data_IF_944885617647
#
_entry.id   IF_944885617647
#
_cell.length_a   1.000
_cell.length_b   1.000
_cell.length_c   1.000
_cell.angle_alpha   90.00
_cell.angle_beta   90.00
_cell.angle_gamma   90.00
#
_symmetry.space_group_name_H-M   'P 1'
#
loop_
_entity.id
_entity.type
_entity.pdbx_description
1 polymer ?
#
# COMPACT_ATOMS: atom_id res chain seq x y z
N UNK A 1 -4.66 6.96 -1.06
CA UNK A 1 -4.25 7.79 -2.60
C UNK A 1 -3.57 8.91 -2.17
N UNK A 2 -2.18 9.08 -2.59
CA UNK A 2 -1.32 10.41 -2.43
C UNK A 2 -1.26 11.08 -3.48
N UNK A 3 -0.79 11.00 -4.96
CA UNK A 3 0.02 11.17 -5.96
C UNK A 3 -0.73 11.43 -6.94
N UNK A 4 -1.68 10.67 -7.12
CA UNK A 4 -2.62 9.96 -8.65
C UNK A 4 -3.15 8.89 -8.42
N UNK A 5 -4.51 8.70 -8.70
CA UNK A 5 -4.97 7.56 -9.02
C UNK A 5 -4.02 6.24 -9.60
N UNK A 6 -3.46 6.72 -10.85
CA UNK A 6 -2.51 5.61 -11.63
C UNK A 6 -1.82 5.54 -10.64
N UNK A 7 -0.66 6.20 -9.96
CA UNK A 7 0.26 6.06 -9.09
C UNK A 7 -0.06 4.94 -8.75
N UNK A 8 -1.11 5.41 -7.35
CA UNK A 8 -1.81 4.25 -6.04
C UNK A 8 -2.09 3.00 -6.75
N UNK A 9 -3.00 2.72 -7.84
CA UNK A 9 -3.04 1.60 -8.67
C UNK A 9 -2.05 0.67 -8.80
N UNK A 10 -0.81 1.34 -9.77
CA UNK A 10 0.19 0.85 -10.14
C UNK A 10 0.93 0.30 -9.50
N UNK A 11 1.07 1.20 -8.23
CA UNK A 11 2.24 0.58 -6.76
C UNK A 11 1.69 -0.88 -6.29
N UNK A 12 0.25 -0.69 -5.78
CA UNK A 12 -0.39 -2.04 -5.22
C UNK A 12 -0.26 -3.30 -6.52
N UNK A 13 -0.66 -2.73 -7.66
CA UNK A 13 -1.07 -3.61 -9.05
C UNK A 13 0.95 -4.93 -8.46
N UNK A 14 1.85 -3.95 -8.43
CA UNK A 14 3.29 -4.11 -9.31
C UNK A 14 3.27 -5.16 -7.52
N UNK A 15 3.29 -4.55 -6.26
CA UNK A 15 3.28 -5.43 -5.28
C UNK A 15 2.47 -6.27 -5.30
N UNK A 16 1.10 -7.02 -5.53
CA UNK A 16 0.19 -8.01 -5.58
C UNK A 16 1.50 -8.87 -7.11
N UNK A 17 1.90 -8.81 -8.17
CA UNK A 17 2.57 -9.33 -9.23
C UNK A 17 3.95 -9.42 -8.32
N UNK A 18 4.61 -9.11 -7.49
CA UNK A 18 5.88 -9.80 -7.20
C UNK A 18 5.62 -10.71 -5.42
N UNK A 19 4.71 -10.65 -5.03
CA UNK A 19 4.64 -11.40 -4.16
C UNK A 19 3.94 -12.06 -4.46
N UNK A 20 2.88 -12.35 -5.53
CA UNK A 20 2.05 -13.43 -5.81
C UNK A 20 2.76 -14.92 -6.80
N UNK A 21 3.99 -15.42 -6.80
CA UNK A 21 4.56 -16.41 -6.63
C UNK A 21 5.33 -16.75 -5.71
N UNK A 22 5.09 -15.84 -4.64
CA UNK A 22 5.37 -16.65 -2.88
C UNK A 22 4.03 -17.74 -2.15
N UNK A 23 2.92 -17.63 -3.14
CA UNK A 23 1.73 -18.32 -2.87
C UNK A 23 2.16 -19.64 -3.27
N UNK A 24 1.70 -20.50 -1.82
CA UNK A 24 2.24 -21.62 -1.81
C UNK A 24 0.67 -22.85 -1.10
N UNK A 25 0.89 -23.73 -0.99
CA UNK A 25 -0.52 -24.44 0.07
C UNK A 25 -0.28 -24.32 1.77
N UNK A 26 1.06 -23.56 1.78
CA UNK A 26 1.34 -23.36 3.05
C UNK A 26 1.06 -21.57 3.26
N UNK A 27 1.51 -21.34 2.54
CA UNK A 27 1.43 -19.64 2.44
C UNK A 27 0.60 -19.03 1.72
N UNK A 28 -0.74 -18.17 2.68
CA UNK A 28 -2.13 -17.36 2.05
C UNK A 28 -1.34 -16.23 1.97
N UNK A 29 -2.08 -14.99 0.99
CA UNK A 29 -1.60 -13.87 1.20
C UNK A 29 -2.95 -13.64 0.99
N UNK A 30 -3.13 -12.07 1.65
CA UNK A 30 -4.75 -11.65 1.78
C UNK A 30 -3.78 -9.96 1.46
N UNK A 31 -5.11 -9.75 0.50
CA UNK A 31 -4.40 -7.93 0.84
C UNK A 31 -5.20 -7.18 1.41
N UNK A 32 -4.68 -6.13 1.64
CA UNK A 32 -5.28 -4.90 2.35
C UNK A 32 -5.77 -3.80 1.78
N UNK A 33 -6.75 -2.62 1.56
CA UNK A 33 -6.44 -1.31 1.57
C UNK A 33 -6.73 -0.75 2.42
N UNK A 34 -6.37 0.08 2.60
CA UNK A 34 -6.87 1.63 3.21
C UNK A 34 -6.24 3.11 2.62
N UNK A 35 -6.90 4.37 3.45
CA UNK A 35 -6.25 5.56 3.43
C UNK A 35 -5.46 5.97 4.00
N UNK A 36 -4.31 6.77 3.43
CA UNK A 36 -2.93 7.27 4.79
C UNK A 36 -3.98 8.05 5.24
N UNK A 37 -3.41 8.19 6.63
CA UNK A 37 -3.58 9.41 7.41
C UNK A 37 -3.40 10.57 6.83
N UNK A 38 -2.41 10.62 6.05
CA UNK A 38 -1.65 12.20 5.90
C UNK A 38 -2.55 12.53 4.54
N UNK A 39 -3.23 12.18 3.57
CA UNK A 39 -3.47 12.56 2.80
C UNK A 39 -5.04 13.06 2.91
N UNK A 40 -5.56 13.11 4.15
CA UNK A 40 -6.62 13.68 4.53
C UNK A 40 -6.86 14.95 4.97
N UNK A 41 -7.70 15.99 3.97
CA UNK A 41 -7.76 17.24 4.37
C UNK A 41 -8.58 17.29 5.80
N UNK A 42 -8.27 18.30 6.16
CA UNK A 42 -8.48 18.77 7.40
C UNK A 42 -10.48 19.00 7.53
N UNK A 43 -10.52 19.72 6.15
CA UNK A 43 -12.10 20.25 5.81
C UNK A 43 -12.55 19.07 6.05
N UNK A 44 -13.97 18.69 7.01
CA UNK A 44 -14.72 17.82 6.88
C UNK A 44 -15.67 17.26 5.54
N UNK A 45 -16.02 17.92 4.96
CA UNK A 45 -16.77 17.87 3.75
C UNK A 45 -15.88 17.66 3.00
N UNK A 46 -14.59 17.65 2.48
CA UNK A 46 -13.43 17.15 1.75
C UNK A 46 -12.85 16.11 2.57
N UNK A 47 -13.06 16.04 3.57
CA UNK A 47 -12.61 14.72 4.02
C UNK A 47 -13.43 13.33 3.84
N UNK A 48 -14.46 13.53 3.98
CA UNK A 48 -15.93 12.51 3.81
C UNK A 48 -16.32 12.19 2.01
N UNK A 49 -15.44 12.95 1.43
CA UNK A 49 -15.49 13.05 -0.54
C UNK A 49 -14.45 12.42 -0.68
N UNK A 50 -13.10 12.97 0.24
CA UNK A 50 -12.04 12.46 0.04
C UNK A 50 -12.19 10.15 0.15
N UNK A 51 -12.98 10.11 1.73
CA UNK A 51 -13.02 8.82 2.16
C UNK A 51 -13.99 8.29 0.89
N UNK A 52 -14.76 8.67 0.48
CA UNK A 52 -15.84 7.66 -0.70
C UNK A 52 -14.88 8.13 -1.84
N UNK A 53 -14.19 8.84 -2.42
CA UNK A 53 -13.38 8.93 -3.55
C UNK A 53 -12.24 7.44 -3.93
N UNK A 54 -11.63 7.76 -2.33
CA UNK A 54 -10.85 6.87 -2.40
C UNK A 54 -10.75 5.09 -1.63
N UNK A 55 -11.97 5.38 -1.32
CA UNK A 55 -12.66 3.80 -1.38
C UNK A 55 -13.21 3.21 -3.08
N UNK A 56 -13.78 4.27 -3.30
CA UNK A 56 -14.07 3.41 -4.77
C UNK A 56 -12.79 3.50 -5.98
N UNK A 57 -11.62 4.37 -5.75
CA UNK A 57 -10.03 4.07 -6.60
C UNK A 57 -10.03 2.48 -5.96
N UNK A 58 -10.14 2.44 -4.60
CA UNK A 58 -9.16 0.93 -4.17
C UNK A 58 -10.04 -0.37 -4.30
N UNK A 59 -11.44 -0.15 -4.32
CA UNK A 59 -12.28 -1.32 -5.22
C UNK A 59 -11.62 -2.02 -6.46
N UNK A 60 -11.07 -0.86 -7.19
CA UNK A 60 -10.69 -1.89 -8.40
C UNK A 60 -9.07 -2.59 -7.70
N UNK A 61 -8.86 -2.92 -7.30
CA UNK A 61 -7.66 -3.64 -6.61
C UNK A 61 -8.52 -4.84 -6.09
N UNK A 62 -9.69 -5.04 -5.99
CA UNK A 62 -10.59 -6.31 -5.24
C UNK A 62 -9.85 -7.02 -4.13
N UNK A 63 -9.70 -5.59 -3.18
CA UNK A 63 -8.63 -6.36 -1.85
C UNK A 63 -9.58 -7.09 -1.38
N UNK A 64 -9.22 -8.45 -0.16
CA UNK A 64 -9.78 -9.08 0.41
C UNK A 64 -10.57 -8.89 2.08
N UNK A 65 -9.60 -7.27 1.83
CA UNK A 65 -10.00 -6.64 3.50
C UNK A 65 -9.91 -5.07 3.41
N UNK A 66 -11.08 -4.42 3.09
CA UNK A 66 -10.86 -2.81 3.36
C UNK A 66 -10.40 -2.13 4.47
N UNK A 67 -9.74 -1.58 5.13
CA UNK A 67 -9.64 -1.07 6.26
C UNK A 67 -10.15 0.17 6.51
N UNK A 68 -10.94 0.99 7.06
CA UNK A 68 -11.82 2.14 6.57
C UNK A 68 -11.04 3.07 7.45
N UNK A 69 -10.36 3.97 7.58
CA UNK A 69 -9.97 5.04 8.14
C UNK A 69 -10.94 6.09 8.14
N UNK A 70 -11.30 6.72 9.58
CA UNK A 70 -12.40 7.22 9.57
C UNK A 70 -12.45 8.78 9.01
N UNK A 71 -13.31 9.78 8.46
CA UNK A 71 -13.18 11.01 8.12
C UNK A 71 -12.58 11.98 9.40
N UNK A 72 -12.83 11.63 10.17
CA UNK A 72 -11.89 12.61 11.14
C UNK A 72 -10.88 11.80 11.86
N UNK A 73 -10.16 10.64 11.70
CA UNK A 73 -9.05 10.26 12.28
C UNK A 73 -7.88 11.19 12.16
N UNK A 74 -7.72 12.03 11.09
CA UNK A 74 -6.55 12.87 10.74
C UNK A 74 -7.02 14.35 11.76
N UNK A 75 -8.23 14.36 12.50
CA UNK A 75 -8.24 16.27 13.13
C UNK A 75 -8.47 15.56 14.69
N UNK A 76 -9.25 14.57 14.73
CA UNK A 76 -9.53 14.22 16.39
C UNK A 76 -10.29 12.80 16.07
N UNK A 77 -10.20 12.16 17.57
CA UNK A 77 -10.72 10.86 17.90
C UNK A 77 -12.41 10.77 17.83
N UNK A 78 -12.32 9.38 16.62
CA UNK A 78 -13.90 9.29 16.04
C UNK A 78 -14.69 9.22 17.40
N UNK A 79 -15.65 9.64 17.09
CA UNK A 79 -16.97 9.14 18.02
C UNK A 79 -17.66 8.08 17.60
N UNK A 80 -18.34 7.15 17.81
CA UNK A 80 -19.30 6.11 17.39
C UNK A 80 -19.79 6.58 16.74
N UNK A 81 -20.73 7.82 15.86
CA UNK A 81 -21.52 8.53 15.28
C UNK A 81 -20.70 8.89 13.82
N UNK A 82 -18.93 9.66 13.92
CA UNK A 82 -18.27 9.40 13.38
C UNK A 82 -18.00 7.75 12.24
N UNK A 83 -17.80 7.10 12.99
CA UNK A 83 -17.49 5.64 12.90
C UNK A 83 -18.98 5.43 12.03
N UNK A 84 -20.01 5.47 12.49
CA UNK A 84 -21.07 5.02 11.83
C UNK A 84 -21.54 5.55 10.31
N UNK A 85 -20.98 7.07 10.91
CA UNK A 85 -20.91 7.68 9.00
C UNK A 85 -20.37 7.35 8.31
N UNK A 86 -18.71 7.11 8.36
CA UNK A 86 -17.29 6.64 7.64
C UNK A 86 -17.89 5.26 7.12
N UNK A 87 -18.54 4.28 8.11
CA UNK A 87 -19.21 3.03 7.11
C UNK A 87 -20.47 3.45 6.38
N UNK A 88 -21.16 3.64 6.50
CA UNK A 88 -21.95 4.60 5.49
C UNK A 88 -21.34 4.83 3.84
N UNK A 89 -20.88 5.79 4.18
CA UNK A 89 -20.34 6.66 3.32
C UNK A 89 -19.12 5.69 2.24
N UNK A 90 -18.33 4.46 2.98
CA UNK A 90 -17.26 3.55 2.66
C UNK A 90 -18.30 2.25 1.66
N UNK A 91 -19.50 1.80 2.49
CA UNK A 91 -20.36 0.86 2.04
C UNK A 91 -21.30 1.58 0.74
N UNK A 92 -21.47 2.76 0.48
CA UNK A 92 -22.05 3.17 -0.72
C UNK A 92 -20.94 3.12 -1.82
N UNK A 93 -19.43 3.69 -1.41
CA UNK A 93 -18.25 3.95 -2.63
C UNK A 93 -18.48 2.16 -3.10
N UNK A 94 -18.58 1.09 -2.24
CA UNK A 94 -17.97 0.45 -2.81
C UNK A 94 -19.06 -0.56 -3.09
N UNK A 95 -20.75 -0.03 -3.41
CA UNK A 95 -21.48 -0.13 -4.11
C UNK A 95 -22.00 -0.01 -5.37
N UNK A 96 -20.96 1.31 -5.25
CA UNK A 96 -20.79 2.29 -6.66
C UNK A 96 -20.01 1.57 -7.66
N UNK A 97 -18.65 1.20 -7.01
CA UNK A 97 -17.54 0.62 -7.25
C UNK A 97 -17.75 -0.64 -8.39
N UNK A 98 -18.91 -1.33 -7.33
CA UNK A 98 -18.75 -2.80 -8.04
C UNK A 98 -19.40 -2.90 -9.53
N UNK A 99 -20.13 -2.01 -9.98
CA UNK A 99 -20.41 -2.13 -11.70
C UNK A 99 -19.51 -0.93 -12.39
N UNK A 100 -18.47 -0.52 -11.87
CA UNK A 100 -17.45 0.60 -12.48
C UNK A 100 -16.83 -0.20 -13.30
N UNK A 101 -16.25 0.16 -14.64
CA UNK A 101 -15.14 0.26 -15.20
C UNK A 101 -13.56 -0.18 -14.66
N UNK A 102 -12.77 -0.89 -15.27
CA UNK A 102 -12.02 -1.67 -14.68
C UNK A 102 -10.75 -0.87 -15.15
N UNK A 103 -10.73 -0.26 -14.12
CA UNK A 103 -9.21 0.91 -13.64
C UNK A 103 -8.15 0.23 -13.90
N UNK A 104 -7.70 -0.96 -13.56
CA UNK A 104 -6.26 -1.27 -13.73
C UNK A 104 -6.09 -1.58 -15.03
N UNK A 105 -6.98 -1.91 -15.77
CA UNK A 105 -6.93 -1.45 -16.94
C UNK A 105 -6.31 -0.37 -18.01
N UNK A 106 -6.37 0.58 -17.59
CA UNK A 106 -6.05 1.80 -17.95
C UNK A 106 -4.53 1.64 -18.30
N UNK A 107 -4.19 2.39 -20.10
CA UNK A 107 -2.13 2.13 -20.16
C UNK A 107 -1.44 3.11 -19.28
N UNK A 108 -1.62 3.91 -18.19
CA UNK A 108 -1.18 4.60 -17.80
C UNK A 108 -0.75 3.53 -16.45
N UNK A 109 -1.41 2.65 -16.23
CA UNK A 109 -1.68 2.40 -14.83
C UNK A 109 -0.65 1.19 -15.18
N UNK A 110 -1.14 0.65 -16.20
CA UNK A 110 -0.40 -0.95 -17.06
C UNK A 110 1.40 -0.26 -16.87
N UNK A 111 1.44 1.01 -17.64
CA UNK A 111 3.29 1.32 -18.14
C UNK A 111 3.47 1.74 -16.44
N UNK A 112 2.86 2.11 -15.38
CA UNK A 112 3.55 2.60 -14.20
C UNK A 112 3.86 1.14 -13.58
N UNK A 113 2.67 0.26 -13.46
CA UNK A 113 3.39 -0.62 -12.71
C UNK A 113 4.22 -1.65 -13.20
N UNK A 114 4.52 -1.67 -15.00
CA UNK A 114 6.09 -2.40 -15.14
C UNK A 114 7.02 -1.35 -15.19
N UNK A 115 6.67 -0.50 -15.13
CA UNK A 115 7.92 -0.17 -14.52
C UNK A 115 8.55 0.11 -12.68
N UNK A 116 7.76 -0.17 -12.05
CA UNK A 116 7.67 -0.05 -10.64
C UNK A 116 8.52 -1.42 -10.55
N UNK A 117 7.81 -2.58 -11.33
CA UNK A 117 8.20 -4.45 -11.00
C UNK A 117 9.78 -3.96 -11.68
N UNK A 118 10.10 -3.50 -12.67
CA UNK A 118 11.40 -3.79 -12.79
C UNK A 118 12.42 -2.49 -11.72
N UNK A 119 12.18 -1.55 -11.11
CA UNK A 119 12.76 -0.97 -10.20
C UNK A 119 12.85 -1.35 -9.23
N UNK A 120 11.76 -2.22 -8.97
CA UNK A 120 11.88 -3.31 -7.64
C UNK A 120 12.82 -4.32 -7.85
N UNK A 121 12.77 -5.30 -9.07
CA UNK A 121 13.57 -6.77 -9.21
C UNK A 121 15.10 -5.78 -9.27
N UNK A 122 15.61 -4.45 -9.53
CA UNK A 122 17.01 -4.28 -9.52
C UNK A 122 17.43 -3.76 -8.04
N UNK A 123 16.43 -3.84 -7.40
CA UNK A 123 16.67 -2.87 -5.70
C UNK A 123 16.58 -5.05 -5.16
N UNK A 124 15.92 -5.78 -5.56
CA UNK A 124 16.12 -6.58 -4.91
C UNK A 124 17.24 -7.81 -5.28
N UNK A 125 18.00 -7.43 -6.57
CA UNK A 125 19.20 -8.40 -7.01
C UNK A 125 20.50 -7.45 -6.34
N UNK A 126 20.17 -5.89 -6.20
CA UNK A 126 21.50 -5.35 -5.23
C UNK A 126 21.40 -5.67 -3.90
N UNK A 127 20.19 -5.94 -3.22
CA UNK A 127 20.22 -6.72 -2.25
C UNK A 127 20.47 -8.23 -2.25
N UNK A 128 20.52 -8.83 -2.64
CA UNK A 128 20.72 -10.35 -3.04
C UNK A 128 22.84 -10.38 -3.54
N UNK A 129 23.48 -9.73 -3.86
CA UNK A 129 24.32 -9.16 -4.36
C UNK A 129 24.92 -8.61 -2.67
N UNK A 130 24.85 -8.37 -1.52
CA UNK A 130 24.97 -8.30 -0.62
C UNK A 130 25.66 -9.21 0.11
N UNK A 131 24.38 -9.81 0.18
CA UNK A 131 24.41 -11.17 0.98
C UNK A 131 25.53 -12.48 0.44
N UNK A 132 26.51 -12.97 1.63
CA UNK A 132 27.47 -13.80 1.21
C UNK A 132 27.12 -15.13 0.64
N UNK A 133 27.71 -15.68 -0.03
CA UNK A 133 27.67 -16.81 -0.99
C UNK A 133 26.98 -18.39 -0.16
N UNK A 134 27.13 -18.24 1.45
CA UNK A 134 26.75 -19.36 1.89
C UNK A 134 25.04 -19.15 2.51
N UNK A 135 24.85 -17.37 2.05
CA UNK A 135 23.37 -17.36 2.48
C UNK A 135 22.21 -18.00 2.14
N UNK A 136 21.17 -18.56 1.93
CA UNK A 136 20.92 -19.45 0.95
C UNK A 136 19.43 -18.51 0.67
N UNK A 137 18.90 -17.72 1.21
CA UNK A 137 18.15 -17.06 0.84
C UNK A 137 17.98 -15.49 1.56
N UNK A 138 18.86 -14.56 0.61
CA UNK A 138 19.76 -12.94 1.18
C UNK A 138 18.19 -12.24 1.79
N UNK A 139 17.33 -12.43 1.15
CA UNK A 139 15.52 -11.41 1.49
C UNK A 139 15.15 -11.50 2.69
N UNK A 140 15.83 -12.70 3.32
CA UNK A 140 15.30 -13.48 4.44
C UNK A 140 16.30 -13.58 5.67
N UNK A 141 17.45 -13.12 5.58
CA UNK A 141 18.62 -12.77 5.99
C UNK A 141 18.92 -11.50 6.39
N UNK A 142 18.71 -11.35 8.01
CA UNK A 142 18.79 -10.45 8.80
C UNK A 142 20.36 -9.32 8.48
N UNK A 143 20.98 -10.36 8.33
CA UNK A 143 22.40 -9.46 8.26
C UNK A 143 22.77 -8.65 6.80
N UNK A 144 22.16 -9.37 6.04
CA UNK A 144 21.74 -8.44 4.46
C UNK A 144 20.82 -7.63 4.64
N UNK A 145 20.14 -7.46 5.38
CA UNK A 145 18.95 -6.56 5.01
C UNK A 145 19.39 -5.67 6.45
N UNK A 146 19.98 -5.67 6.95
CA UNK A 146 20.94 -4.51 8.28
C UNK A 146 21.62 -3.76 7.41
N UNK A 147 22.38 -4.98 6.51
CA UNK A 147 23.44 -4.22 5.59
C UNK A 147 23.30 -3.47 4.47
N UNK A 148 21.90 -3.69 3.86
CA UNK A 148 21.18 -2.95 2.44
C UNK A 148 20.91 -1.73 3.02
N UNK A 149 20.08 -1.47 4.25
CA UNK A 149 19.58 -0.25 5.10
C UNK A 149 20.82 0.80 5.24
N UNK A 150 21.97 -0.02 6.06
CA UNK A 150 23.22 0.77 6.38
C UNK A 150 24.26 1.09 5.11
N UNK A 151 23.61 0.81 3.97
CA UNK A 151 24.32 1.32 2.37
C UNK A 151 23.43 2.18 2.03
N UNK A 152 21.96 2.68 2.10
CA UNK A 152 20.89 3.06 1.66
C UNK A 152 20.10 2.47 0.50
N UNK A 153 20.55 1.64 0.13
CA UNK A 153 19.39 0.45 -0.43
C UNK A 153 18.26 0.70 -0.60
N UNK A 154 17.66 0.59 1.16
CA UNK A 154 16.82 0.28 1.85
C UNK A 154 16.92 1.52 2.80
N UNK A 155 15.88 2.17 2.68
CA UNK A 155 15.13 3.57 3.59
C UNK A 155 14.76 2.95 4.99
N UNK A 156 14.48 3.00 5.89
CA UNK A 156 14.31 2.97 7.24
C UNK A 156 13.96 3.89 8.02
N UNK A 157 12.89 4.75 7.80
CA UNK A 157 12.80 6.60 8.56
C UNK A 157 12.72 6.20 9.93
N UNK A 158 11.92 5.51 10.43
CA UNK A 158 10.79 4.99 11.41
C UNK A 158 11.90 4.84 12.24
N UNK A 159 13.13 4.19 12.12
CA UNK A 159 14.21 3.46 13.14
C UNK A 159 14.96 4.49 13.13
N UNK A 160 15.50 5.99 12.86
CA UNK A 160 16.14 6.90 12.05
C UNK A 160 16.42 8.06 13.94
N UNK A 161 15.09 8.03 14.67
CA UNK A 161 14.14 8.85 15.65
C UNK A 161 14.01 7.80 16.58
N UNK A 162 13.85 6.63 16.61
CA UNK A 162 14.10 6.27 17.37
C UNK A 162 14.96 5.67 18.50
N UNK A 163 14.31 5.96 20.16
CA UNK A 163 15.82 5.83 21.08
C UNK A 163 16.03 4.82 21.38
N UNK A 164 16.09 3.41 20.62
CA UNK A 164 16.37 2.09 20.47
C UNK A 164 16.96 1.70 19.27
N UNK A 165 16.78 2.72 17.84
CA UNK A 165 17.76 2.36 16.86
C UNK A 165 18.99 3.08 17.19
N UNK A 166 20.08 2.84 17.05
CA UNK A 166 21.65 3.03 16.88
C UNK A 166 21.98 2.90 15.47
#
# INVERSE_FOLDING_TARGET
PGTSDAMDLAKMLAAQELIAPLRDGQFNIWTQTRIGLLSHPLDDQSARGHLAASTYLQMALRPDIYHIVGHTEADHAATADDIIEAVKITRRAIQNALGAPDMRQAPEVQTRKEELVAETRVLLDAIRELAPSDVADPWADPATLARSVTLGLMDAPQLRNNKFGR
#
